data_IF_611412312017
#
_entry.id   IF_611412312017
#
_cell.length_a   1.000
_cell.length_b   1.000
_cell.length_c   1.000
_cell.angle_alpha   90.00
_cell.angle_beta   90.00
_cell.angle_gamma   90.00
#
_symmetry.space_group_name_H-M   'P 1'
#
loop_
_entity.id
_entity.type
_entity.pdbx_description
1 polymer ?
#
# COMPACT_ATOMS: atom_id res chain seq x y z
N UNK A 1 -4.32 -22.92 16.69
CA UNK A 1 -5.59 -22.08 16.40
C UNK A 1 -4.86 -21.42 14.74
N UNK A 2 -5.75 -21.64 13.87
CA UNK A 2 -5.79 -21.11 12.41
C UNK A 2 -6.03 -19.74 12.63
N UNK A 3 -5.61 -18.72 12.39
CA UNK A 3 -6.05 -17.48 12.17
C UNK A 3 -6.78 -17.24 10.96
N UNK A 4 -7.71 -16.74 10.52
CA UNK A 4 -7.89 -16.58 9.26
C UNK A 4 -7.81 -14.91 9.00
N UNK A 5 -6.93 -14.46 8.25
CA UNK A 5 -6.84 -13.03 7.71
C UNK A 5 -7.95 -12.25 7.17
N UNK A 6 -8.26 -11.28 8.06
CA UNK A 6 -10.02 -10.59 7.50
C UNK A 6 -9.61 -9.46 6.96
N UNK A 7 -10.37 -8.53 6.42
CA UNK A 7 -10.11 -7.14 6.01
C UNK A 7 -11.84 -7.15 6.20
N UNK A 8 -12.21 -6.19 6.96
CA UNK A 8 -13.61 -5.34 7.15
C UNK A 8 -14.19 -6.39 7.95
N UNK A 9 -14.11 -7.30 8.45
CA UNK A 9 -14.35 -8.23 9.09
C UNK A 9 -14.86 -9.44 8.03
N UNK A 10 -14.33 -9.71 7.38
CA UNK A 10 -14.57 -10.63 6.33
C UNK A 10 -13.36 -11.41 5.73
N UNK A 11 -13.28 -12.51 5.16
CA UNK A 11 -12.08 -13.65 5.20
C UNK A 11 -11.59 -12.74 3.58
N UNK A 12 -10.06 -13.11 3.84
CA UNK A 12 -9.34 -12.37 2.56
C UNK A 12 -9.90 -13.37 1.45
N UNK A 13 -10.38 -12.85 0.10
CA UNK A 13 -10.66 -13.64 -1.36
C UNK A 13 -9.28 -13.77 -2.07
N UNK A 14 -8.77 -15.04 -2.40
CA UNK A 14 -7.22 -14.96 -3.44
C UNK A 14 -8.01 -14.44 -4.19
N UNK A 15 -9.19 -14.75 -5.18
CA UNK A 15 -9.47 -14.15 -6.41
C UNK A 15 -10.12 -12.67 -6.43
N UNK A 16 -9.96 -11.74 -5.57
CA UNK A 16 -10.61 -10.45 -5.50
C UNK A 16 -9.24 -9.88 -5.58
N UNK A 17 -9.29 -8.40 -5.85
CA UNK A 17 -8.45 -7.51 -5.98
C UNK A 17 -8.33 -6.35 -5.26
N UNK A 18 -7.64 -6.19 -4.20
CA UNK A 18 -7.45 -5.58 -2.93
C UNK A 18 -6.97 -4.26 -3.64
N UNK A 19 -7.05 -2.71 -3.23
CA UNK A 19 -6.29 -1.59 -3.07
C UNK A 19 -5.99 -1.68 -1.59
N UNK A 20 -4.09 -1.27 -2.17
CA UNK A 20 -3.28 -0.98 -0.91
C UNK A 20 -2.61 0.19 -1.09
N UNK A 21 -1.71 1.03 0.38
CA UNK A 21 -1.25 2.16 0.37
C UNK A 21 0.19 1.53 0.95
N UNK A 22 0.90 2.19 -0.04
CA UNK A 22 2.37 1.19 0.08
C UNK A 22 3.20 2.53 -0.23
N UNK A 23 4.49 2.27 0.59
CA UNK A 23 5.35 3.97 0.20
C UNK A 23 6.18 3.21 -1.34
N UNK A 24 6.55 4.13 -2.54
CA UNK A 24 6.96 3.40 -3.72
C UNK A 24 8.17 2.86 -3.35
N UNK A 25 9.13 2.79 -2.57
CA UNK A 25 10.04 1.70 -2.30
C UNK A 25 9.35 0.48 -2.12
N UNK A 26 8.77 0.29 -1.61
CA UNK A 26 8.09 -1.54 -1.29
C UNK A 26 8.12 -1.83 -2.73
N UNK A 27 7.44 -0.65 -3.89
CA UNK A 27 7.09 -1.22 -4.80
C UNK A 27 8.95 -1.36 -6.45
N UNK A 28 9.49 -1.16 -5.35
CA UNK A 28 10.75 -1.56 -6.25
C UNK A 28 11.16 -2.88 -6.19
N UNK A 29 11.21 -3.63 -5.22
CA UNK A 29 11.15 -5.13 -4.70
C UNK A 29 12.89 -4.99 -4.14
N UNK A 30 12.97 -3.99 -3.63
CA UNK A 30 14.21 -4.10 -2.84
C UNK A 30 14.21 -4.33 -1.01
N UNK A 31 13.23 -4.07 -0.68
CA UNK A 31 12.65 -4.64 0.56
C UNK A 31 13.16 -5.82 1.05
N UNK A 32 13.72 -6.43 1.93
CA UNK A 32 14.17 -8.49 2.27
C UNK A 32 13.05 -9.43 2.55
N UNK A 33 12.99 -10.18 1.32
CA UNK A 33 11.94 -11.43 1.01
C UNK A 33 10.65 -10.53 0.06
N UNK A 34 10.70 -9.19 -0.88
CA UNK A 34 9.78 -9.00 -0.90
C UNK A 34 10.14 -8.42 -2.61
N UNK A 35 11.11 -9.33 -3.22
CA UNK A 35 11.35 -9.47 -4.84
C UNK A 35 10.18 -9.31 -5.65
N UNK A 36 9.01 -9.81 -5.23
CA UNK A 36 7.89 -10.15 -6.00
C UNK A 36 7.31 -8.62 -6.02
N UNK A 37 7.10 -8.12 -4.96
CA UNK A 37 6.47 -6.26 -5.46
C UNK A 37 7.07 -5.41 -5.57
N UNK A 38 7.37 -5.69 -7.50
CA UNK A 38 7.79 -4.50 -8.31
C UNK A 38 6.42 -4.27 -9.31
N UNK A 39 6.69 -3.33 -9.76
CA UNK A 39 5.59 -2.88 -11.17
C UNK A 39 5.19 -3.79 -12.15
N UNK A 40 6.50 -4.98 -12.82
CA UNK A 40 6.24 -5.93 -13.19
C UNK A 40 5.50 -7.04 -13.37
N UNK A 41 5.28 -7.23 -11.94
CA UNK A 41 4.48 -8.07 -11.10
C UNK A 41 3.04 -8.37 -11.92
N UNK A 42 2.76 -9.49 -13.05
CA UNK A 42 1.42 -9.25 -13.96
C UNK A 42 0.20 -9.37 -12.51
N UNK A 43 0.24 -9.83 -11.34
CA UNK A 43 -0.55 -9.84 -10.51
C UNK A 43 -1.08 -8.33 -10.21
N UNK A 44 -0.17 -7.15 -10.18
CA UNK A 44 -0.37 -5.83 -10.03
C UNK A 44 -1.91 -5.38 -11.25
N UNK A 45 -2.72 -5.45 -11.04
CA UNK A 45 -3.69 -4.86 -11.90
C UNK A 45 -3.41 -3.16 -12.37
N UNK A 46 -3.35 -2.60 -11.19
CA UNK A 46 -3.46 -0.93 -11.25
C UNK A 46 -2.26 -0.34 -10.39
N UNK A 47 -1.46 0.29 -10.78
CA UNK A 47 -0.44 1.19 -10.27
C UNK A 47 -1.05 3.08 -10.00
N UNK A 48 -0.90 2.96 -8.91
CA UNK A 48 -1.16 4.97 -8.84
C UNK A 48 -0.34 5.33 -8.66
N UNK A 49 0.73 6.47 -9.33
CA UNK A 49 1.56 7.31 -8.91
C UNK A 49 1.75 7.57 -7.86
N UNK A 50 3.22 7.71 -7.21
CA UNK A 50 3.43 8.39 -6.05
C UNK A 50 3.10 9.98 -6.19
N UNK A 51 2.43 10.65 -4.95
CA UNK A 51 2.31 12.10 -4.92
C UNK A 51 3.84 12.54 -4.99
N UNK A 52 3.90 13.40 -5.89
CA UNK A 52 5.32 14.38 -5.69
C UNK A 52 4.93 15.78 -5.19
N UNK A 53 4.40 16.71 -5.31
CA UNK A 53 3.58 18.04 -4.45
C UNK A 53 3.82 17.70 -3.24
N UNK A 54 4.06 18.51 -3.03
CA UNK A 54 4.53 19.29 -1.47
C UNK A 54 3.34 19.33 -0.79
N UNK A 55 2.00 19.87 -1.58
CA UNK A 55 0.92 20.78 -1.48
C UNK A 55 0.35 19.30 -1.27
N UNK A 56 0.53 18.28 -1.45
CA UNK A 56 -0.16 16.52 -1.56
C UNK A 56 0.52 16.17 -0.32
N UNK A 57 -0.27 15.67 0.87
CA UNK A 57 0.34 15.20 2.18
C UNK A 57 0.90 13.65 2.10
N UNK A 58 -0.01 13.29 0.66
CA UNK A 58 0.68 11.73 0.46
C UNK A 58 2.44 11.79 -0.12
N UNK A 59 2.68 12.56 -0.56
CA UNK A 59 4.34 13.02 -1.22
C UNK A 59 5.25 12.72 -0.22
N UNK A 60 4.56 12.80 1.71
CA UNK A 60 5.96 12.08 2.41
C UNK A 60 5.23 11.35 3.64
N UNK A 61 5.58 10.54 3.77
CA UNK A 61 4.50 9.96 4.74
C UNK A 61 4.56 10.25 6.16
N UNK A 62 5.38 11.34 6.75
CA UNK A 62 5.39 12.01 8.08
C UNK A 62 4.39 13.22 7.70
N UNK A 63 4.25 13.77 6.54
CA UNK A 63 3.30 14.73 6.15
C UNK A 63 1.80 13.80 6.29
N UNK A 64 1.92 12.82 5.83
CA UNK A 64 0.28 12.00 6.31
C UNK A 64 0.08 11.79 6.98
N UNK A 65 1.20 11.08 7.92
CA UNK A 65 0.75 10.85 9.51
C UNK A 65 0.18 12.27 10.34
N UNK A 66 1.00 13.40 9.83
CA UNK A 66 0.24 14.87 10.61
C UNK A 66 -0.62 14.97 10.20
N UNK A 67 -0.78 15.04 8.97
CA UNK A 67 -2.29 15.73 8.65
C UNK A 67 -3.29 14.66 9.33
N UNK A 68 -3.25 13.17 9.30
CA UNK A 68 -3.88 11.92 10.20
C UNK A 68 -4.49 12.83 11.17
N UNK A 69 -3.28 12.85 12.18
CA UNK A 69 -3.93 13.28 13.57
C UNK A 69 -3.90 14.76 13.99
N UNK A 70 -3.96 15.32 13.13
CA UNK A 70 -4.45 16.93 13.09
C UNK A 70 -5.73 17.27 12.87
N UNK A 71 -6.73 15.79 12.17
CA UNK A 71 -7.67 15.74 12.46
C UNK A 71 -8.95 15.47 13.81
N UNK A 72 -9.55 16.31 14.21
CA UNK A 72 -10.25 16.33 14.91
C UNK A 72 -11.38 15.31 15.21
#
# INVERSE_FOLDING_TARGET
INHVWTINKQPIDAQKIYRVALSDFLLTGGEANMGFLTKDNKEIEKIFPAATSTTDARSDIRLAIIQYLSQP
#
